data_IF_238129301626
#
_entry.id   IF_238129301626
#
_cell.length_a   1.000
_cell.length_b   1.000
_cell.length_c   1.000
_cell.angle_alpha   90.00
_cell.angle_beta   90.00
_cell.angle_gamma   90.00
#
_symmetry.space_group_name_H-M   'P 1'
#
loop_
_entity.id
_entity.type
_entity.pdbx_description
1 polymer ?
#
# COMPACT_ATOMS: atom_id res chain seq x y z
N UNK A 1 -2.21 -17.98 11.78
CA UNK A 1 -1.78 -16.72 12.54
C UNK A 1 -0.13 -16.39 12.14
N UNK A 2 -0.26 -14.90 11.97
CA UNK A 2 0.94 -14.36 12.26
C UNK A 2 1.93 -14.66 12.98
N UNK A 3 2.75 -14.74 13.81
CA UNK A 3 3.47 -15.07 15.05
C UNK A 3 4.43 -14.17 15.05
N UNK A 4 4.33 -13.25 15.25
CA UNK A 4 5.36 -12.43 15.34
C UNK A 4 6.63 -12.64 17.08
N UNK A 5 6.10 -13.06 17.81
CA UNK A 5 6.59 -13.95 18.85
C UNK A 5 8.28 -14.38 18.32
N UNK A 6 8.54 -15.19 17.10
CA UNK A 6 9.75 -15.83 16.54
C UNK A 6 10.46 -14.56 15.37
N UNK A 7 10.11 -13.32 15.46
CA UNK A 7 10.93 -12.72 14.82
C UNK A 7 12.07 -12.00 15.76
N UNK A 8 13.03 -11.57 15.21
CA UNK A 8 14.04 -10.85 15.97
C UNK A 8 13.42 -9.20 16.28
N UNK A 9 13.98 -8.87 17.21
CA UNK A 9 13.32 -7.31 17.72
C UNK A 9 13.27 -6.02 16.75
N UNK A 10 14.42 -5.52 16.05
CA UNK A 10 13.84 -5.20 14.83
C UNK A 10 13.35 -5.65 13.79
N UNK A 11 13.16 -6.40 13.25
CA UNK A 11 12.21 -6.63 12.22
C UNK A 11 10.34 -6.94 12.82
N UNK A 12 9.98 -7.11 13.88
CA UNK A 12 8.56 -7.12 14.80
C UNK A 12 8.71 -5.79 15.22
N UNK A 13 9.72 -4.99 15.32
CA UNK A 13 9.49 -3.62 15.41
C UNK A 13 9.06 -2.41 13.95
N UNK A 14 9.76 -2.87 13.20
CA UNK A 14 9.55 -2.06 11.98
C UNK A 14 8.15 -2.83 10.98
N UNK A 15 7.74 -4.35 11.54
CA UNK A 15 6.57 -4.40 11.37
C UNK A 15 5.57 -4.08 12.25
N UNK A 16 5.80 -3.60 13.35
CA UNK A 16 4.49 -3.38 14.66
C UNK A 16 4.56 -1.50 13.66
N UNK A 17 5.22 -0.83 12.70
CA UNK A 17 4.97 0.30 12.87
C UNK A 17 3.82 0.08 11.19
N UNK A 18 3.83 -0.60 10.43
CA UNK A 18 3.27 -1.31 9.48
C UNK A 18 1.51 -1.73 9.51
N UNK A 19 1.67 -2.66 10.57
CA UNK A 19 0.77 -3.25 10.81
C UNK A 19 0.44 -2.80 12.52
N UNK A 20 -0.52 -2.43 12.94
CA UNK A 20 -0.64 -1.85 14.29
C UNK A 20 -0.83 -3.14 14.78
N UNK A 21 -0.36 -3.42 16.28
CA UNK A 21 -0.20 -4.65 17.15
C UNK A 21 -1.60 -4.31 17.75
N UNK A 22 -2.47 -3.53 18.24
CA UNK A 22 -3.65 -2.96 18.88
C UNK A 22 -4.66 -3.72 18.37
N UNK A 23 -5.12 -3.60 16.72
CA UNK A 23 -5.95 -4.69 16.06
C UNK A 23 -5.57 -5.09 14.90
N UNK A 24 -4.19 -5.50 14.53
CA UNK A 24 -3.60 -6.06 13.24
C UNK A 24 -3.98 -6.03 12.16
N UNK A 25 -3.96 -4.52 12.28
CA UNK A 25 -4.39 -3.82 10.89
C UNK A 25 -3.31 -3.04 10.06
N UNK A 26 -3.84 -2.65 9.10
CA UNK A 26 -3.00 -1.58 7.79
C UNK A 26 -3.46 -0.96 7.10
N UNK A 27 -3.41 0.40 7.72
CA UNK A 27 -3.96 1.57 5.96
C UNK A 27 -2.29 2.23 5.66
N UNK A 28 -2.01 1.41 4.58
CA UNK A 28 -0.90 1.96 3.83
C UNK A 28 -1.03 2.53 2.60
N UNK A 29 -0.81 4.08 2.15
CA UNK A 29 -0.97 4.94 1.01
C UNK A 29 -0.04 4.87 0.10
N UNK A 30 -0.45 4.08 -1.85
CA UNK A 30 0.20 4.23 -2.46
C UNK A 30 0.72 4.96 -2.89
N UNK A 31 1.51 5.65 -3.30
CA UNK A 31 1.89 6.94 -4.06
C UNK A 31 3.25 6.69 -5.03
N UNK A 32 3.89 5.33 -5.05
CA UNK A 32 4.73 4.69 -6.05
C UNK A 32 4.45 4.36 -7.53
N UNK A 33 3.45 4.73 -7.95
CA UNK A 33 2.87 4.67 -9.27
C UNK A 33 3.57 5.38 -10.40
N UNK A 34 4.38 6.47 -9.80
CA UNK A 34 5.25 7.12 -11.06
C UNK A 34 6.41 6.66 -11.72
N UNK A 35 6.18 5.65 -11.08
CA UNK A 35 8.34 4.68 -11.21
C UNK A 35 7.67 3.86 -12.61
N UNK A 36 6.79 3.63 -13.01
CA UNK A 36 6.26 2.49 -14.19
C UNK A 36 5.12 3.85 -15.09
N UNK A 37 4.33 4.51 -14.66
CA UNK A 37 3.39 5.48 -15.14
C UNK A 37 3.82 6.39 -15.52
N UNK A 38 4.72 7.15 -14.94
CA UNK A 38 4.79 8.58 -14.98
C UNK A 38 4.37 9.73 -14.61
N UNK A 39 4.10 10.75 -15.01
CA UNK A 39 2.92 11.88 -14.35
C UNK A 39 2.02 11.32 -14.73
N UNK A 40 0.85 11.28 -13.71
CA UNK A 40 0.00 10.35 -13.05
C UNK A 40 -1.47 11.32 -12.83
N UNK A 41 -2.19 11.57 -13.21
CA UNK A 41 -3.83 12.37 -12.79
C UNK A 41 -3.78 12.13 -11.19
N UNK A 42 -3.71 13.47 -10.57
CA UNK A 42 -3.62 13.69 -9.26
C UNK A 42 -2.42 13.63 -8.49
N UNK A 43 -1.50 13.08 -9.40
CA UNK A 43 0.02 12.31 -8.68
C UNK A 43 0.98 13.15 -9.48
N UNK A 44 0.50 14.15 -10.19
CA UNK A 44 2.20 14.88 -11.08
C UNK A 44 2.42 16.07 -10.11
N UNK A 45 2.49 16.11 -9.05
CA UNK A 45 2.82 16.77 -7.55
C UNK A 45 2.34 15.67 -6.41
N UNK A 46 3.51 14.77 -6.30
CA UNK A 46 3.12 13.67 -4.90
C UNK A 46 3.11 14.37 -3.98
N UNK A 47 3.93 15.39 -3.47
CA UNK A 47 4.24 16.56 -2.50
C UNK A 47 2.85 17.06 -2.15
N UNK A 48 2.03 18.02 -3.12
CA UNK A 48 0.72 17.96 -3.05
C UNK A 48 -0.36 17.55 -2.76
N UNK A 49 -0.01 16.23 -3.40
CA UNK A 49 -1.52 14.76 -3.31
C UNK A 49 -0.72 14.00 -1.82
N UNK A 50 0.00 14.24 -1.15
CA UNK A 50 0.35 13.00 -0.37
C UNK A 50 -0.20 14.22 1.15
N UNK A 51 0.40 14.95 0.98
CA UNK A 51 0.83 16.11 2.09
C UNK A 51 -0.64 16.64 3.00
N UNK A 52 -2.24 16.24 2.41
CA UNK A 52 -3.32 16.59 3.18
C UNK A 52 -3.64 15.16 3.65
N UNK A 53 -3.34 13.93 3.02
CA UNK A 53 -3.77 12.90 3.54
C UNK A 53 -2.92 11.83 3.96
N UNK A 54 -1.52 12.11 4.57
CA UNK A 54 -0.43 10.97 4.70
C UNK A 54 -1.11 10.65 6.46
N UNK A 55 -1.57 11.86 6.87
CA UNK A 55 -1.69 11.29 8.36
C UNK A 55 -2.56 10.30 9.13
N UNK A 56 -3.07 9.81 7.70
CA UNK A 56 -4.58 9.24 8.29
C UNK A 56 -4.10 7.88 7.77
N UNK A 57 -2.97 8.07 7.37
CA UNK A 57 -2.62 5.89 7.18
C UNK A 57 -1.35 5.66 7.91
N UNK A 58 -1.49 4.30 7.91
CA UNK A 58 -0.20 3.85 8.76
C UNK A 58 1.00 4.14 8.30
N UNK A 59 0.98 4.25 6.92
CA UNK A 59 2.57 4.12 6.35
C UNK A 59 2.29 4.41 4.62
N UNK A 60 3.14 4.90 4.39
CA UNK A 60 3.15 5.39 2.95
C UNK A 60 4.38 4.10 1.91
N UNK A 61 3.40 3.97 0.82
CA UNK A 61 4.59 3.02 0.07
C UNK A 61 4.34 3.99 -0.89
N UNK A 62 6.45 4.18 -1.45
CA UNK A 62 6.66 5.31 -2.07
C UNK A 62 7.70 4.56 -2.58
N UNK A 63 8.65 5.69 -4.13
CA UNK A 63 10.22 5.07 -4.43
C UNK A 63 10.72 6.47 -3.49
N UNK A 64 12.08 6.22 -3.52
CA UNK A 64 13.38 6.79 -3.29
C UNK A 64 12.78 8.46 -3.56
N UNK A 65 12.92 8.70 -4.79
CA UNK A 65 12.44 10.37 -5.63
C UNK A 65 11.32 10.74 -4.98
N UNK A 66 10.22 10.10 -4.52
CA UNK A 66 8.84 10.51 -3.98
C UNK A 66 9.69 10.69 -2.87
N UNK A 67 10.11 10.25 -1.47
CA UNK A 67 10.44 10.60 -0.40
C UNK A 67 11.22 11.49 -0.09
N UNK A 68 12.47 11.62 -1.35
CA UNK A 68 13.15 12.81 -0.88
C UNK A 68 12.67 14.27 -1.26
N UNK A 69 11.48 14.25 -2.19
CA UNK A 69 11.11 15.61 -2.79
C UNK A 69 9.77 15.61 -1.84
N UNK A 70 8.92 14.72 -1.47
CA UNK A 70 7.91 15.11 -1.41
C UNK A 70 7.18 14.92 0.01
N UNK A 71 8.22 14.25 0.41
CA UNK A 71 7.99 13.89 2.23
C UNK A 71 8.74 14.79 3.37
N UNK A 72 8.01 15.06 3.82
CA UNK A 72 8.76 16.41 4.76
C UNK A 72 9.64 15.09 5.88
N UNK A 73 10.88 14.98 6.24
CA UNK A 73 12.12 14.24 6.72
C UNK A 73 11.44 14.63 8.06
N UNK A 74 10.79 15.60 8.99
CA UNK A 74 10.61 16.07 10.41
C UNK A 74 9.29 14.80 10.91
N UNK A 75 8.45 14.59 9.48
CA UNK A 75 7.09 13.58 9.64
C UNK A 75 7.91 12.79 9.85
N UNK A 76 6.66 11.81 11.08
CA UNK A 76 7.34 10.38 11.42
C UNK A 76 6.35 9.81 11.10
N UNK A 77 6.30 9.33 9.75
CA UNK A 77 5.39 8.19 9.07
C UNK A 77 6.14 6.86 8.28
N UNK A 78 5.94 5.99 8.79
CA UNK A 78 6.69 4.83 8.38
C UNK A 78 6.71 4.77 7.13
N UNK A 79 7.92 4.28 6.24
CA UNK A 79 8.26 4.05 4.74
C UNK A 79 8.42 2.61 3.97
N UNK A 80 7.30 2.14 3.52
CA UNK A 80 7.57 1.08 2.74
C UNK A 80 8.20 1.18 1.47
N UNK A 81 9.35 1.13 1.53
CA UNK A 81 10.34 1.74 0.14
C UNK A 81 10.10 0.70 -1.34
N UNK A 82 9.55 1.36 -2.25
CA UNK A 82 9.94 0.18 -3.25
C UNK A 82 10.87 0.52 -3.70
N UNK A 83 11.46 -0.99 -3.63
CA UNK A 83 13.10 -0.88 -4.48
C UNK A 83 13.68 -1.61 -5.92
N UNK A 84 11.99 -2.02 -6.74
CA UNK A 84 12.49 -2.96 -7.63
C UNK A 84 11.76 -1.72 -8.48
N UNK A 85 11.83 -2.14 -10.35
CA UNK A 85 11.50 -0.99 -11.29
C UNK A 85 12.47 -1.55 -12.54
N UNK A 86 12.48 -0.67 -13.36
CA UNK A 86 12.75 -0.70 -14.51
C UNK A 86 12.18 -0.42 -15.72
N UNK A 87 10.92 -0.53 -15.72
CA UNK A 87 10.14 -0.59 -16.95
C UNK A 87 8.80 0.42 -16.76
N UNK A 88 8.17 0.80 -17.81
CA UNK A 88 7.22 1.87 -18.04
C UNK A 88 6.09 1.60 -18.79
N UNK A 89 4.80 1.94 -18.71
CA UNK A 89 4.03 1.37 -19.57
C UNK A 89 4.04 1.34 -20.99
N UNK A 90 4.81 2.57 -21.64
CA UNK A 90 5.30 2.22 -23.25
C UNK A 90 6.27 1.02 -23.26
N UNK A 91 7.03 0.41 -22.66
CA UNK A 91 8.10 -0.14 -23.40
C UNK A 91 7.01 -1.52 -22.89
N UNK A 92 7.84 -2.69 -23.41
CA UNK A 92 6.83 -3.73 -24.47
C UNK A 92 6.27 -4.63 -22.78
N UNK A 93 7.20 -4.95 -22.30
CA UNK A 93 6.86 -5.47 -20.60
C UNK A 93 7.15 -5.23 -19.36
N UNK A 94 6.15 -4.98 -18.73
CA UNK A 94 6.39 -4.45 -17.14
C UNK A 94 6.51 -5.16 -16.06
N UNK A 95 6.54 -6.72 -16.61
CA UNK A 95 7.23 -7.55 -15.76
C UNK A 95 8.90 -7.38 -15.73
N UNK A 96 9.39 -6.95 -16.59
CA UNK A 96 10.79 -6.98 -16.48
C UNK A 96 11.38 -5.89 -15.47
N UNK A 97 11.17 -6.38 -14.15
CA UNK A 97 11.69 -5.58 -13.07
C UNK A 97 13.30 -6.03 -12.84
N UNK A 98 13.81 -5.28 -11.72
CA UNK A 98 14.80 -5.40 -11.52
C UNK A 98 14.99 -4.70 -9.91
N UNK A 99 15.90 -4.75 -8.95
CA UNK A 99 16.49 -4.48 -7.88
C UNK A 99 17.25 -3.22 -8.20
N UNK A 100 16.06 -2.00 -7.91
CA UNK A 100 16.72 -0.47 -8.62
C UNK A 100 17.21 0.27 -7.33
N UNK A 101 16.93 -0.11 -6.08
CA UNK A 101 17.27 0.61 -5.12
C UNK A 101 17.87 -0.46 -4.09
N UNK A 102 19.37 -0.47 -3.48
CA UNK A 102 19.84 -1.53 -2.43
C UNK A 102 19.01 -1.72 -0.97
N UNK A 103 19.50 -2.35 -0.21
CA UNK A 103 19.35 -2.18 1.03
C UNK A 103 19.82 -1.35 1.74
N UNK A 104 20.87 -1.33 1.62
CA UNK A 104 22.33 0.16 2.17
C UNK A 104 21.40 1.37 1.94
N UNK A 105 20.91 1.65 0.63
CA UNK A 105 20.28 2.88 0.57
C UNK A 105 18.89 3.25 0.93
N UNK A 106 18.32 2.00 1.37
CA UNK A 106 16.84 2.18 2.17
C UNK A 106 17.20 2.23 3.78
N UNK A 107 18.21 1.99 3.99
CA UNK A 107 18.69 2.02 5.85
C UNK A 107 19.09 3.83 5.71
N UNK A 108 19.91 3.99 4.69
CA UNK A 108 19.87 5.75 4.80
C UNK A 108 18.47 6.38 5.07
N UNK A 109 17.52 6.05 4.10
CA UNK A 109 16.28 6.28 3.80
C UNK A 109 15.43 6.74 5.11
N UNK A 110 15.86 5.48 5.83
CA UNK A 110 15.32 4.89 7.45
C UNK A 110 13.95 4.33 6.62
N UNK A 111 14.07 3.45 5.50
CA UNK A 111 12.72 2.52 5.76
C UNK A 111 12.25 1.63 6.91
N UNK A 112 11.14 1.44 6.56
CA UNK A 112 10.30 0.77 7.79
C UNK A 112 10.11 -1.04 7.31
N UNK A 113 10.11 -0.91 5.98
CA UNK A 113 10.08 -2.05 4.85
C UNK A 113 10.17 -1.85 3.46
N UNK A 114 10.99 -2.99 3.01
CA UNK A 114 11.15 -2.56 1.42
C UNK A 114 9.95 -3.38 0.41
N UNK A 115 9.73 -2.98 -0.70
CA UNK A 115 8.44 -3.64 -1.42
C UNK A 115 9.20 -3.68 -2.98
N UNK A 116 9.18 -4.77 -3.33
CA UNK A 116 9.26 -5.33 -4.70
C UNK A 116 8.15 -6.11 -5.21
N UNK A 117 8.09 -6.15 -6.81
CA UNK A 117 6.96 -6.99 -7.48
C UNK A 117 7.75 -8.25 -7.69
N UNK A 118 6.89 -9.15 -7.57
CA UNK A 118 6.78 -11.07 -8.50
C UNK A 118 5.78 -10.81 -9.55
N UNK A 119 6.08 -11.59 -10.26
CA UNK A 119 5.48 -11.28 -11.73
C UNK A 119 5.21 -13.12 -12.07
N UNK A 120 4.62 -13.99 -11.07
CA UNK A 120 4.15 -15.02 -11.66
C UNK A 120 3.60 -15.22 -12.98
N UNK A 121 4.15 -16.40 -13.61
CA UNK A 121 3.72 -16.92 -15.15
C UNK A 121 4.06 -15.93 -16.24
N UNK A 122 4.56 -14.65 -15.66
CA UNK A 122 5.57 -14.04 -16.84
C UNK A 122 6.46 -14.67 -17.38
N UNK A 123 7.06 -14.01 -19.01
CA UNK A 123 8.05 -14.23 -19.51
C UNK A 123 9.36 -13.78 -18.23
N UNK A 124 9.35 -12.80 -16.92
CA UNK A 124 10.82 -12.24 -16.10
C UNK A 124 10.24 -12.86 -15.05
N UNK A 125 9.39 -14.03 -14.45
CA UNK A 125 8.95 -14.69 -13.43
C UNK A 125 10.24 -15.11 -12.45
N UNK A 126 11.13 -16.06 -13.47
CA UNK A 126 12.12 -16.50 -12.73
C UNK A 126 12.53 -15.20 -12.07
N UNK A 127 13.33 -14.27 -12.92
CA UNK A 127 13.80 -12.82 -12.41
C UNK A 127 13.50 -12.20 -11.49
N UNK A 128 12.23 -12.22 -11.27
CA UNK A 128 11.40 -11.51 -10.07
C UNK A 128 11.59 -11.95 -9.01
N UNK A 129 10.90 -13.93 -9.39
CA UNK A 129 11.21 -15.15 -7.78
C UNK A 129 13.03 -14.78 -7.31
N UNK A 130 13.60 -15.01 -7.71
CA UNK A 130 14.86 -14.69 -7.30
C UNK A 130 15.48 -13.85 -7.07
N UNK A 131 15.13 -12.87 -7.42
CA UNK A 131 15.50 -11.23 -7.08
C UNK A 131 14.99 -11.17 -5.86
N UNK A 132 13.25 -11.76 -5.61
CA UNK A 132 12.55 -11.71 -3.98
C UNK A 132 13.69 -12.41 -2.80
N UNK A 133 14.15 -13.50 -3.54
CA UNK A 133 15.05 -14.42 -2.49
C UNK A 133 16.53 -13.71 -2.01
N UNK A 134 17.13 -12.93 -2.82
CA UNK A 134 18.31 -12.25 -2.82
C UNK A 134 17.69 -10.68 -1.47
N UNK A 135 16.08 -10.14 -1.64
CA UNK A 135 16.27 -9.08 -1.43
C UNK A 135 15.94 -9.23 -0.29
N UNK A 136 15.40 -10.68 0.25
CA UNK A 136 14.96 -10.88 1.80
C UNK A 136 16.30 -11.27 2.51
N UNK A 137 17.26 -11.86 1.95
CA UNK A 137 18.67 -12.61 2.33
C UNK A 137 18.97 -11.11 3.04
N UNK A 138 19.35 -10.29 1.77
CA UNK A 138 19.90 -8.81 2.12
C UNK A 138 19.11 -8.33 3.54
N UNK A 139 17.84 -8.14 3.22
CA UNK A 139 17.11 -7.16 4.44
C UNK A 139 16.72 -7.64 5.82
N UNK A 140 16.95 -9.01 5.72
CA UNK A 140 16.77 -9.72 7.17
C UNK A 140 18.37 -9.84 8.14
N UNK A 141 18.90 -9.61 7.42
CA UNK A 141 20.83 -9.10 7.93
C UNK A 141 20.79 -7.80 8.87
N UNK A 142 19.97 -7.03 8.69
CA UNK A 142 19.06 -5.26 8.85
C UNK A 142 17.95 -5.67 9.90
N UNK A 143 17.36 -7.04 9.82
CA UNK A 143 15.86 -6.77 10.14
C UNK A 143 14.98 -6.15 9.49
N UNK A 144 15.02 -6.03 8.30
CA UNK A 144 13.85 -4.77 7.61
C UNK A 144 12.95 -5.79 6.75
N UNK A 145 11.65 -5.76 7.02
CA UNK A 145 10.54 -7.09 6.28
C UNK A 145 10.82 -6.61 4.91
N UNK A 146 10.19 -7.41 3.87
CA UNK A 146 10.35 -7.46 2.52
C UNK A 146 8.82 -7.38 2.62
N UNK A 147 7.96 -6.65 2.01
CA UNK A 147 6.68 -7.03 1.07
C UNK A 147 7.01 -7.18 0.08
N UNK A 148 6.01 -8.39 -0.40
CA UNK A 148 5.92 -8.83 -2.29
C UNK A 148 4.88 -8.44 -2.30
N UNK A 149 4.47 -7.69 -3.72
CA UNK A 149 3.38 -7.43 -4.63
C UNK A 149 3.47 -8.39 -5.71
N UNK A 150 2.55 -9.17 -5.46
CA UNK A 150 2.40 -10.05 -6.50
C UNK A 150 1.47 -9.24 -7.78
N UNK A 151 1.98 -8.99 -8.26
CA UNK A 151 1.58 -8.10 -10.00
C UNK A 151 1.47 -9.28 -10.84
N UNK A 152 0.13 -8.86 -11.21
CA UNK A 152 -0.72 -10.19 -12.75
C UNK A 152 -0.56 -9.06 -14.03
N UNK A 153 -0.07 -10.37 -14.50
CA UNK A 153 0.15 -9.60 -15.94
C UNK A 153 -0.68 -9.54 -17.08
N UNK A 154 -0.80 -9.29 -18.18
CA UNK A 154 -2.24 -9.08 -18.59
C UNK A 154 -2.67 -9.98 -19.42
N UNK A 155 -2.02 -11.02 -19.41
CA UNK A 155 -3.11 -12.90 -19.64
C UNK A 155 -3.42 -13.57 -18.43
N UNK A 156 -2.88 -12.46 -17.24
CA UNK A 156 -3.66 -13.78 -15.96
C UNK A 156 -4.72 -13.42 -15.78
N UNK A 157 -5.36 -14.04 -14.69
CA UNK A 157 -7.10 -13.81 -14.41
C UNK A 157 -6.76 -13.79 -12.95
N UNK A 158 -7.47 -13.10 -12.11
CA UNK A 158 -6.91 -12.33 -11.17
C UNK A 158 -8.18 -13.47 -10.00
N UNK A 159 -8.33 -14.94 -10.38
CA UNK A 159 -8.84 -15.64 -9.53
C UNK A 159 -8.06 -16.18 -8.16
N UNK A 160 -9.12 -17.06 -7.53
CA UNK A 160 -8.37 -17.38 -6.09
C UNK A 160 -7.45 -18.38 -6.22
N UNK A 161 -7.15 -19.19 -7.27
CA UNK A 161 -6.38 -20.55 -7.52
C UNK A 161 -5.41 -19.41 -8.29
N UNK A 162 -5.21 -18.56 -8.95
CA UNK A 162 -4.18 -18.02 -9.39
C UNK A 162 -3.01 -17.22 -8.18
N UNK A 163 -3.93 -16.48 -7.41
CA UNK A 163 -3.56 -15.44 -6.33
C UNK A 163 -3.14 -15.91 -5.25
N UNK A 164 -3.91 -17.75 -4.88
CA UNK A 164 -3.07 -18.43 -3.56
C UNK A 164 -1.89 -18.64 -4.49
N UNK A 165 -1.88 -19.35 -5.38
CA UNK A 165 -0.35 -19.48 -6.13
C UNK A 165 0.84 -18.19 -5.38
N UNK A 166 0.39 -17.38 -6.27
CA UNK A 166 1.43 -16.31 -6.47
C UNK A 166 1.92 -15.52 -5.17
N UNK A 167 1.09 -15.61 -4.01
CA UNK A 167 0.87 -15.34 -2.24
C UNK A 167 1.59 -16.22 -1.78
N UNK A 168 1.48 -17.79 -2.00
CA UNK A 168 2.08 -18.88 -1.51
C UNK A 168 3.83 -18.96 -2.29
N UNK A 169 3.98 -18.43 -3.18
CA UNK A 169 5.08 -18.53 -3.71
C UNK A 169 5.79 -17.20 -2.97
N UNK A 170 5.33 -16.14 -2.92
CA UNK A 170 6.08 -14.76 -1.97
C UNK A 170 6.43 -15.10 -1.20
N UNK A 171 5.66 -16.10 0.08
CA UNK A 171 5.81 -16.50 1.34
C UNK A 171 6.71 -17.68 1.42
N UNK A 172 6.68 -18.25 0.34
CA UNK A 172 7.91 -19.35 0.58
C UNK A 172 9.48 -19.04 0.27
N UNK A 173 9.55 -17.56 0.05
CA UNK A 173 10.89 -17.12 -0.66
C UNK A 173 11.15 -15.86 0.65
N UNK A 174 10.37 -15.88 1.49
CA UNK A 174 10.67 -15.35 2.61
C UNK A 174 9.71 -14.15 2.94
N UNK A 175 9.49 -13.59 2.07
CA UNK A 175 8.15 -12.38 1.53
C UNK A 175 7.67 -12.26 3.70
N UNK A 176 8.10 -11.37 3.87
CA UNK A 176 7.02 -10.83 5.61
C UNK A 176 5.25 -10.60 5.43
N UNK A 177 4.89 -10.08 4.08
CA UNK A 177 3.80 -9.12 4.01
C UNK A 177 3.46 -9.33 2.58
N UNK A 178 2.67 -10.09 2.23
CA UNK A 178 2.02 -9.78 0.51
C UNK A 178 1.19 -9.26 0.48
N UNK A 179 1.62 -8.45 -1.24
CA UNK A 179 0.50 -7.41 -0.85
C UNK A 179 -0.28 -8.02 -2.32
N UNK A 180 -1.46 -7.93 -2.72
CA UNK A 180 -2.01 -8.65 -3.79
C UNK A 180 -3.70 -8.10 -4.06
N UNK A 181 -4.31 -8.75 -4.99
CA UNK A 181 -5.71 -8.05 -5.89
C UNK A 181 -7.05 -8.66 -4.95
N UNK A 182 -8.06 -8.22 -4.43
CA UNK A 182 -9.18 -8.62 -3.96
C UNK A 182 -9.93 -9.90 -4.90
N UNK A 183 -9.92 -11.06 -4.95
CA UNK A 183 -11.02 -11.91 -5.68
C UNK A 183 -12.31 -12.43 -5.15
N UNK A 184 -13.08 -13.04 -5.93
CA UNK A 184 -13.99 -14.15 -5.56
C UNK A 184 -13.53 -15.35 -4.72
N UNK A 185 -14.07 -15.43 -3.89
CA UNK A 185 -13.77 -17.03 -2.49
C UNK A 185 -11.94 -16.61 -1.93
N UNK A 186 -11.95 -15.00 -1.60
CA UNK A 186 -10.72 -15.00 -1.32
C UNK A 186 -10.00 -15.37 0.02
N UNK A 187 -10.92 -15.72 0.65
CA UNK A 187 -10.94 -16.29 1.77
C UNK A 187 -9.58 -17.18 1.67
N UNK A 188 -9.87 -18.57 0.44
CA UNK A 188 -8.48 -19.45 0.14
C UNK A 188 -7.52 -18.79 -0.17
N UNK A 189 -7.53 -17.64 -0.54
CA UNK A 189 -6.11 -17.32 -0.85
C UNK A 189 -5.45 -16.72 0.67
N UNK A 190 -6.23 -16.19 1.61
CA UNK A 190 -5.30 -15.92 3.11
C UNK A 190 -5.70 -17.13 3.32
N UNK A 191 -6.21 -17.97 3.31
CA UNK A 191 -5.67 -19.55 3.71
C UNK A 191 -4.74 -20.51 3.47
N UNK A 192 -4.60 -19.84 2.11
CA UNK A 192 -3.32 -20.59 1.50
C UNK A 192 -1.68 -19.59 1.96
N UNK A 193 -1.69 -18.85 2.23
CA UNK A 193 -0.66 -17.81 2.69
C UNK A 193 0.17 -17.88 4.14
N UNK A 194 1.32 -17.87 4.49
CA UNK A 194 1.40 -18.18 5.59
C UNK A 194 1.72 -16.82 6.33
N UNK A 195 1.58 -15.35 5.46
CA UNK A 195 2.11 -14.47 6.04
C UNK A 195 0.95 -12.91 5.86
N UNK A 196 1.03 -12.28 6.19
CA UNK A 196 0.32 -11.24 6.18
C UNK A 196 -0.46 -10.57 5.10
N UNK A 197 -1.87 -10.76 4.72
CA UNK A 197 -2.09 -10.22 3.05
C UNK A 197 -2.57 -8.56 3.12
N UNK A 198 -2.03 -8.08 2.39
CA UNK A 198 -2.42 -6.63 2.22
C UNK A 198 -3.10 -6.55 0.66
N UNK A 199 -4.50 -5.37 0.67
CA UNK A 199 -4.96 -5.51 -0.53
C UNK A 199 -4.46 -4.55 -1.24
N UNK A 200 -4.29 -4.55 -3.00
CA UNK A 200 -3.87 -3.49 -3.70
C UNK A 200 -5.38 -2.53 -3.93
N UNK A 201 -5.47 -1.75 -4.12
CA UNK A 201 -7.14 -1.06 -4.68
C UNK A 201 -7.04 -0.87 -5.98
N UNK A 202 -6.07 -1.46 -6.79
CA UNK A 202 -6.54 -1.50 -8.22
C UNK A 202 -6.56 -0.14 -9.15
N UNK A 203 -7.05 -0.07 -10.17
CA UNK A 203 -7.81 0.98 -10.90
C UNK A 203 -8.45 1.90 -9.79
N UNK A 204 -9.02 3.19 -10.28
CA UNK A 204 -9.91 4.02 -9.93
C UNK A 204 -11.49 2.97 -9.83
N UNK A 205 -12.04 3.47 -9.01
CA UNK A 205 -13.22 2.76 -8.90
C UNK A 205 -14.18 3.91 -8.39
N UNK A 206 -15.63 4.03 -8.45
CA UNK A 206 -16.66 5.03 -7.92
C UNK A 206 -16.48 4.76 -6.00
N UNK A 207 -16.54 5.71 -5.46
CA UNK A 207 -15.94 5.82 -3.98
C UNK A 207 -16.69 4.47 -3.21
N UNK A 208 -18.00 4.56 -3.42
CA UNK A 208 -18.76 3.29 -2.81
C UNK A 208 -18.07 1.97 -3.08
N UNK A 209 -17.98 1.63 -4.61
CA UNK A 209 -17.48 0.41 -5.17
C UNK A 209 -16.19 0.12 -4.27
N UNK A 210 -15.61 0.99 -4.02
CA UNK A 210 -14.20 0.91 -3.24
C UNK A 210 -14.23 0.84 -2.17
N UNK A 211 -14.99 1.30 -1.29
CA UNK A 211 -15.50 1.15 0.42
C UNK A 211 -15.31 -0.81 0.02
N UNK A 212 -16.74 -0.82 -0.90
CA UNK A 212 -17.06 -2.56 -0.62
C UNK A 212 -16.37 -3.01 -0.29
N UNK A 213 -14.91 -3.08 -2.10
CA UNK A 213 -13.83 -3.74 -1.82
C UNK A 213 -13.04 -3.94 -0.58
N UNK A 214 -12.95 -2.91 0.08
CA UNK A 214 -11.99 -2.90 1.35
C UNK A 214 -12.89 -3.30 2.25
N UNK A 215 -13.90 -3.56 2.38
CA UNK A 215 -14.28 -4.02 3.50
C UNK A 215 -14.62 -5.70 3.43
N UNK A 216 -15.28 -6.01 1.90
CA UNK A 216 -14.73 -7.16 1.30
C UNK A 216 -13.75 -8.03 2.12
N UNK A 217 -12.44 -7.43 1.13
CA UNK A 217 -11.19 -7.74 1.69
C UNK A 217 -10.77 -7.76 2.77
N UNK A 218 -11.50 -6.67 3.93
CA UNK A 218 -11.08 -7.14 5.42
C UNK A 218 -11.51 -8.38 6.32
N UNK A 219 -13.03 -8.15 5.92
CA UNK A 219 -14.19 -9.75 6.01
C UNK A 219 -13.39 -10.68 5.90
N UNK A 220 -12.96 -10.86 4.46
CA UNK A 220 -12.40 -12.27 4.28
C UNK A 220 -10.55 -12.63 4.73
N UNK A 221 -10.64 -11.51 5.81
CA UNK A 221 -8.91 -12.02 6.59
C UNK A 221 -7.74 -11.22 5.65
N UNK A 222 -7.62 -10.30 5.03
CA UNK A 222 -6.76 -9.37 4.85
C UNK A 222 -6.44 -8.54 6.32
N UNK A 223 -5.38 -8.65 6.50
CA UNK A 223 -4.89 -7.30 7.32
C UNK A 223 -5.01 -5.41 6.94
N UNK A 224 -4.90 -5.37 5.66
CA UNK A 224 -5.34 -4.17 5.31
C UNK A 224 -5.59 -3.74 3.97
N UNK A 225 -5.41 -2.78 3.89
CA UNK A 225 -4.76 -2.17 2.55
C UNK A 225 -4.16 -0.95 1.93
N UNK A 226 -3.56 -1.39 1.46
CA UNK A 226 -2.77 -0.33 0.22
C UNK A 226 -2.82 0.21 -1.10
N UNK A 227 -4.27 1.17 -0.69
CA UNK A 227 -4.56 2.15 -1.86
C UNK A 227 -3.88 3.34 -2.29
N UNK A 228 -4.10 3.44 -3.36
CA UNK A 228 -3.65 4.75 -4.14
C UNK A 228 -4.95 5.34 -4.78
N UNK A 229 -4.86 5.10 -5.98
CA UNK A 229 -5.80 5.77 -7.07
C UNK A 229 -7.16 6.29 -6.42
N UNK A 230 -7.39 4.69 -5.86
CA UNK A 230 -9.05 4.85 -4.73
C UNK A 230 -9.18 5.73 -4.19
N UNK A 231 -7.91 6.64 -3.75
CA UNK A 231 -7.82 7.36 -2.21
C UNK A 231 -7.67 9.25 -3.16
N UNK A 232 -6.57 8.89 -3.61
CA UNK A 232 -5.87 10.33 -4.36
C UNK A 232 -6.70 10.98 -5.38
N UNK A 233 -6.92 10.01 -6.57
CA UNK A 233 -8.03 10.21 -7.39
C UNK A 233 -9.74 10.55 -7.06
N UNK A 234 -9.79 10.03 -5.86
CA UNK A 234 -10.92 11.20 -5.48
C UNK A 234 -11.12 12.27 -5.37
N UNK A 235 -12.19 13.12 -5.62
CA UNK A 235 -12.55 14.59 -5.45
C UNK A 235 -12.40 14.92 -4.34
N UNK A 236 -12.77 13.81 -3.21
CA UNK A 236 -12.29 14.51 -2.02
C UNK A 236 -11.41 13.42 -1.15
N UNK A 237 -10.19 13.39 -1.56
CA UNK A 237 -9.34 12.72 -0.56
C UNK A 237 -9.22 12.17 0.91
N UNK A 238 -9.17 13.42 1.33
CA UNK A 238 -9.20 13.20 3.06
C UNK A 238 -10.88 12.33 3.30
N UNK A 239 -11.91 13.15 3.00
CA UNK A 239 -12.89 12.32 2.94
C UNK A 239 -12.75 11.07 3.10
N UNK A 240 -12.47 10.37 1.99
CA UNK A 240 -12.43 8.76 1.17
C UNK A 240 -11.18 8.51 1.59
N UNK A 241 -10.43 8.58 2.54
CA UNK A 241 -8.99 7.88 3.07
C UNK A 241 -9.79 7.90 4.76
N UNK A 242 -10.88 8.87 5.17
CA UNK A 242 -11.16 8.63 6.51
C UNK A 242 -12.24 7.35 6.81
N UNK A 243 -12.67 7.47 5.58
CA UNK A 243 -13.70 6.57 5.31
C UNK A 243 -13.15 4.97 5.25
N UNK A 244 -12.39 5.06 4.26
CA UNK A 244 -11.46 3.83 4.57
C UNK A 244 -10.70 3.14 5.83
N UNK A 245 -10.32 4.28 6.22
CA UNK A 245 -9.95 4.00 7.70
C UNK A 245 -10.76 3.78 8.76
N UNK A 246 -11.47 4.08 8.63
CA UNK A 246 -13.22 3.63 9.37
C UNK A 246 -13.23 2.10 9.51
N UNK A 247 -13.25 1.50 7.94
CA UNK A 247 -13.37 -0.10 7.54
C UNK A 247 -12.30 -0.65 8.43
N UNK A 248 -11.34 -0.28 7.88
CA UNK A 248 -9.94 -0.91 8.82
C UNK A 248 -9.45 -1.18 9.72
N UNK A 249 -9.81 -0.10 10.58
CA UNK A 249 -9.62 0.13 12.16
C UNK A 249 -10.80 0.06 13.29
N UNK A 250 -11.75 0.37 12.65
CA UNK A 250 -13.22 0.35 13.56
C UNK A 250 -14.43 -0.57 13.36
N UNK A 251 -13.81 -1.78 12.45
CA UNK A 251 -14.66 -2.23 11.68
C UNK A 251 -16.24 -2.05 11.21
N UNK A 252 -16.24 -0.67 10.58
CA UNK A 252 -17.29 -0.24 10.05
C UNK A 252 -17.85 -0.63 8.92
N UNK A 253 -19.09 -0.90 8.57
CA UNK A 253 -19.28 -1.60 7.38
C UNK A 253 -19.28 -0.63 5.96
N UNK A 254 -18.74 -1.42 4.39
CA UNK A 254 -18.94 -0.42 3.53
C UNK A 254 -20.00 0.96 3.61
N UNK A 255 -21.09 0.57 4.03
CA UNK A 255 -22.45 1.32 4.09
C UNK A 255 -22.06 2.46 4.81
N UNK A 256 -22.07 2.01 6.38
CA UNK A 256 -21.71 3.11 7.08
C UNK A 256 -20.52 4.29 6.70
N UNK A 257 -19.22 3.46 5.81
CA UNK A 257 -18.17 4.12 5.75
C UNK A 257 -18.75 5.16 4.61
N UNK A 258 -19.17 4.76 3.76
CA UNK A 258 -19.96 5.63 2.13
C UNK A 258 -20.76 6.67 2.81
N UNK A 259 -21.34 6.54 4.03
CA UNK A 259 -22.58 7.47 4.91
C UNK A 259 -21.60 8.47 5.01
N UNK A 260 -20.56 8.18 5.91
CA UNK A 260 -19.90 9.03 6.99
C UNK A 260 -18.74 9.94 5.70
N UNK A 261 -18.00 8.85 4.74
CA UNK A 261 -17.87 9.53 3.44
C UNK A 261 -18.49 10.65 2.38
N UNK A 262 -19.87 10.53 2.43
CA UNK A 262 -20.99 11.72 1.95
C UNK A 262 -21.22 12.85 3.26
N UNK A 263 -21.23 12.64 4.69
CA UNK A 263 -20.98 13.78 5.65
C UNK A 263 -19.75 14.53 5.31
N UNK A 264 -18.82 13.82 5.40
CA UNK A 264 -17.50 14.52 5.34
C UNK A 264 -17.66 15.46 4.26
N UNK A 265 -17.66 14.93 3.02
CA UNK A 265 -17.36 16.07 2.01
C UNK A 265 -18.55 17.13 2.00
N UNK A 266 -19.85 16.68 2.45
CA UNK A 266 -21.05 18.17 3.12
C UNK A 266 -20.17 18.72 3.92
N UNK A 267 -19.48 18.34 4.92
CA UNK A 267 -18.59 19.49 6.07
C UNK A 267 -17.79 20.31 4.95
N UNK A 268 -16.91 19.70 4.31
CA UNK A 268 -16.08 20.42 3.63
C UNK A 268 -16.79 21.62 2.58
N UNK A 269 -17.81 21.06 2.17
CA UNK A 269 -18.37 22.09 1.24
C UNK A 269 -18.80 23.14 2.31
N UNK A 270 -19.09 23.35 3.64
CA UNK A 270 -19.88 23.95 4.37
C UNK A 270 -18.62 25.03 4.91
N UNK A 271 -17.75 24.63 5.15
CA UNK A 271 -16.48 25.35 5.11
C UNK A 271 -15.78 26.39 4.59
N UNK A 272 -15.85 25.75 3.12
CA UNK A 272 -15.51 26.60 2.30
C UNK A 272 -16.32 27.79 1.32
N UNK A 273 -17.61 27.88 2.46
CA UNK A 273 -18.47 28.66 1.90
C UNK A 273 -18.50 29.71 3.05
N UNK A 274 -17.86 29.37 3.87
CA UNK A 274 -17.50 30.85 5.21
C UNK A 274 -16.55 31.65 4.92
N UNK A 275 -17.07 33.12 5.02
CA UNK A 275 -16.74 34.08 4.70
C UNK A 275 -15.34 34.01 5.16
N UNK A 276 -14.52 34.42 4.95
CA UNK A 276 -12.80 34.68 5.76
C UNK A 276 -12.94 35.83 6.62
N UNK A 277 -12.61 35.59 7.23
CA UNK A 277 -13.00 36.69 8.89
C UNK A 277 -11.32 36.74 9.31
N UNK A 278 -10.63 38.14 8.49
CA UNK A 278 -9.41 38.41 9.24
C UNK A 278 -9.37 38.87 10.54
N UNK A 279 -8.29 37.99 11.28
CA UNK A 279 -8.21 38.42 12.80
C UNK A 279 -7.80 39.34 12.71
N UNK A 280 -8.62 40.09 13.63
CA UNK A 280 -8.20 41.31 14.11
C UNK A 280 -7.54 41.45 15.12
N UNK A 281 -6.19 41.91 14.45
CA UNK A 281 -4.89 41.99 16.01
C UNK A 281 -5.65 42.76 17.24
N UNK A 282 -5.27 41.91 18.43
CA UNK A 282 -5.56 42.70 19.55
C UNK A 282 -4.37 43.52 19.12
N UNK A 283 -4.37 44.83 19.84
CA UNK A 283 -3.52 45.65 19.90
C UNK A 283 -3.11 45.65 21.44
#
# INVERSE_FOLDING_TARGET
MFNREKMDWGLKNRISKIINPLDNRALMLAVDHGYFLGPTEKLENPEKTIKPIMRYCDSLMLTRGVQRTSVDAAYPIPIVLRVSGGSSIIGEDLSNEQITTSVKEAIRLNASALAMSIFVGSKYEHQTIVNLGRLVNEAEEYGIPVLAVTAVGKDMGKDSRYLSLACRIAAEQGAHIVKTYYCENFEKVVESCPVPIIIAGGKKLPEKEALELTYNAIKSGAVGVDMGRNIWQSDNPVPMIKAVRAIVHSNTTSEQAHKLFLKLCSDVKKESKKPFKPNQKKN
#
